data_IF_004209788368
#
_entry.id   IF_004209788368
#
_cell.length_a   1.000
_cell.length_b   1.000
_cell.length_c   1.000
_cell.angle_alpha   90.00
_cell.angle_beta   90.00
_cell.angle_gamma   90.00
#
_symmetry.space_group_name_H-M   'P 1'
#
loop_
_entity.id
_entity.type
_entity.pdbx_description
1 polymer ?
#
# COMPACT_ATOMS: atom_id res chain seq x y z
N UNK A 1 -15.10 31.38 13.67
CA UNK A 1 -15.33 30.08 13.93
C UNK A 1 -17.15 29.68 13.36
N UNK A 2 -16.91 29.03 11.71
CA UNK A 2 -18.29 29.20 11.20
C UNK A 2 -18.97 27.73 11.27
N UNK A 3 -19.68 27.93 11.93
CA UNK A 3 -20.01 26.93 12.38
C UNK A 3 -20.42 25.51 10.67
N UNK A 4 -19.34 24.44 10.89
CA UNK A 4 -19.68 23.69 9.80
C UNK A 4 -20.60 22.23 9.40
N UNK A 5 -21.72 23.13 8.70
CA UNK A 5 -23.06 22.54 8.64
C UNK A 5 -22.99 20.79 8.63
N UNK A 6 -23.82 20.15 9.39
CA UNK A 6 -23.98 18.83 9.55
C UNK A 6 -24.46 17.81 8.78
N UNK A 7 -24.15 17.85 7.60
CA UNK A 7 -25.00 16.84 6.32
C UNK A 7 -24.68 16.91 5.11
N UNK A 8 -22.97 16.94 4.59
CA UNK A 8 -23.09 16.62 3.27
C UNK A 8 -22.25 15.20 2.79
N UNK A 9 -21.60 14.42 4.23
CA UNK A 9 -21.03 13.20 3.05
C UNK A 9 -21.50 11.96 3.91
N UNK A 10 -22.34 11.25 3.39
CA UNK A 10 -22.87 9.64 4.39
C UNK A 10 -21.43 8.82 4.22
N UNK A 11 -21.46 9.09 2.61
CA UNK A 11 -21.45 7.52 1.64
C UNK A 11 -19.82 7.79 1.00
N UNK A 12 -19.16 7.24 1.77
CA UNK A 12 -17.49 6.91 1.02
C UNK A 12 -17.35 5.51 0.54
N UNK A 13 -16.65 5.42 -0.41
CA UNK A 13 -16.51 4.08 -1.15
C UNK A 13 -14.93 4.28 -1.53
N UNK A 14 -14.01 3.22 -1.08
CA UNK A 14 -12.85 3.20 -0.85
C UNK A 14 -12.55 1.99 -2.31
N UNK A 15 -11.90 2.33 -3.20
CA UNK A 15 -11.83 0.63 -4.82
C UNK A 15 -10.42 0.43 -4.29
N UNK A 16 -10.59 -0.87 -3.41
CA UNK A 16 -9.34 -1.85 -3.59
C UNK A 16 -8.90 -2.16 -1.96
N UNK A 17 -8.89 -3.64 -1.85
CA UNK A 17 -9.25 -4.18 -0.57
C UNK A 17 -7.25 -4.93 0.18
N UNK A 18 -5.95 -3.46 -0.31
CA UNK A 18 -4.74 -3.82 -0.49
C UNK A 18 -4.77 -3.11 0.62
N UNK A 19 -3.60 -2.83 1.10
CA UNK A 19 -2.93 -2.30 2.79
C UNK A 19 -3.49 -1.02 2.34
N UNK A 20 -3.14 -0.27 1.51
CA UNK A 20 -3.59 1.47 1.47
C UNK A 20 -5.22 1.25 1.97
N UNK A 21 -5.99 0.58 0.99
CA UNK A 21 -7.21 0.95 1.28
C UNK A 21 -8.15 0.36 2.00
N UNK A 22 -7.60 -0.64 2.87
CA UNK A 22 -7.88 -1.50 4.52
C UNK A 22 -7.10 0.40 5.07
N UNK A 23 -6.34 0.74 5.13
CA UNK A 23 -5.65 2.04 6.32
C UNK A 23 -6.67 3.01 6.19
N UNK A 24 -7.05 3.68 4.93
CA UNK A 24 -7.59 4.42 4.34
C UNK A 24 -9.24 4.16 5.00
N UNK A 25 -9.67 3.09 4.85
CA UNK A 25 -11.29 3.12 5.20
C UNK A 25 -10.73 2.68 7.01
N UNK A 26 -10.36 2.53 7.29
CA UNK A 26 -10.12 2.42 8.86
C UNK A 26 -10.02 3.78 9.60
N UNK A 27 -9.09 4.80 8.88
CA UNK A 27 -8.69 6.05 9.27
C UNK A 27 -9.99 6.93 9.53
N UNK A 28 -10.54 6.84 7.90
CA UNK A 28 -11.40 7.90 7.47
C UNK A 28 -13.11 6.81 8.74
N UNK A 29 -13.37 5.63 8.93
CA UNK A 29 -13.81 5.42 10.22
C UNK A 29 -13.72 5.96 11.54
N UNK A 30 -12.61 5.99 11.59
CA UNK A 30 -11.98 6.43 12.83
C UNK A 30 -12.54 8.16 13.55
N UNK A 31 -11.79 9.01 12.23
CA UNK A 31 -11.71 10.43 12.47
C UNK A 31 -13.66 10.53 11.91
N UNK A 32 -14.20 10.05 11.34
CA UNK A 32 -15.47 10.36 11.01
C UNK A 32 -16.53 8.66 11.25
N UNK A 33 -17.21 8.50 12.57
CA UNK A 33 -17.64 7.00 13.12
C UNK A 33 -19.13 7.45 12.15
N UNK A 34 -19.81 8.13 12.09
CA UNK A 34 -20.93 8.46 11.81
C UNK A 34 -21.19 8.33 10.25
N UNK A 35 -19.80 8.77 9.47
CA UNK A 35 -19.75 8.20 7.76
C UNK A 35 -19.79 6.35 7.44
N UNK A 36 -20.92 5.78 6.64
CA UNK A 36 -21.19 4.72 6.12
C UNK A 36 -19.46 4.43 5.02
N UNK A 37 -18.61 3.91 5.38
CA UNK A 37 -17.79 3.16 4.67
C UNK A 37 -17.71 1.77 3.97
N UNK A 38 -17.74 1.94 2.58
CA UNK A 38 -17.30 0.85 1.87
C UNK A 38 -16.29 0.48 1.45
N UNK A 39 -15.57 -0.37 1.06
CA UNK A 39 -14.54 -1.14 0.61
C UNK A 39 -14.85 -2.30 -0.67
N UNK A 40 -14.50 -1.85 -2.21
CA UNK A 40 -15.34 -2.87 -3.03
C UNK A 40 -13.50 -3.33 -2.98
N UNK A 41 -13.38 -5.03 -2.56
CA UNK A 41 -12.21 -5.60 -3.15
C UNK A 41 -12.11 -6.39 -4.50
N UNK A 42 -11.37 -6.71 -5.37
CA UNK A 42 -11.47 -7.72 -6.95
C UNK A 42 -10.83 -8.95 -6.22
N UNK A 43 -10.25 -9.24 -4.90
CA UNK A 43 -10.05 -10.55 -4.64
C UNK A 43 -11.04 -10.81 -3.52
N UNK A 44 -11.07 -12.17 -3.01
CA UNK A 44 -11.43 -12.50 -1.39
C UNK A 44 -11.05 -12.55 -0.48
N UNK A 45 -9.35 -12.21 -0.52
CA UNK A 45 -8.55 -11.29 0.56
C UNK A 45 -8.67 -10.14 0.75
N UNK A 46 -7.87 -10.17 1.94
CA UNK A 46 -7.36 -8.10 1.84
C UNK A 46 -5.69 -8.31 2.08
N UNK A 47 -5.25 -7.31 1.73
CA UNK A 47 -3.78 -6.66 1.99
C UNK A 47 -3.22 -7.94 1.54
N UNK A 48 -2.49 -9.21 1.69
CA UNK A 48 -2.05 -10.14 0.37
C UNK A 48 -2.34 -11.58 0.91
N UNK A 49 -1.89 -12.68 0.26
CA UNK A 49 -1.86 -13.84 0.29
C UNK A 49 -0.38 -14.50 0.77
N UNK A 50 0.37 -13.50 0.77
CA UNK A 50 1.87 -14.07 1.03
C UNK A 50 2.35 -13.76 2.68
N UNK A 51 0.88 -13.71 3.78
CA UNK A 51 0.90 -14.08 5.19
C UNK A 51 0.26 -14.86 5.50
N UNK A 52 0.31 -15.33 6.53
CA UNK A 52 -0.14 -16.35 7.68
C UNK A 52 -1.73 -15.98 7.20
N UNK A 53 -3.07 -16.84 7.24
CA UNK A 53 -4.50 -16.18 6.98
C UNK A 53 -4.60 -15.21 8.30
N UNK A 54 -4.15 -16.19 9.20
CA UNK A 54 -4.51 -15.12 10.68
C UNK A 54 -4.54 -13.59 10.71
N UNK A 55 -3.70 -13.07 9.59
CA UNK A 55 -3.46 -11.73 9.52
C UNK A 55 -4.94 -11.22 9.08
N UNK A 56 -4.77 -11.84 8.00
CA UNK A 56 -6.59 -11.66 7.21
C UNK A 56 -8.09 -11.64 7.68
N UNK A 57 -7.80 -13.18 8.71
CA UNK A 57 -8.90 -12.88 9.84
C UNK A 57 -9.24 -11.64 10.79
N UNK A 58 -7.75 -11.11 11.36
CA UNK A 58 -8.01 -10.26 12.22
C UNK A 58 -8.53 -9.22 11.45
N UNK A 59 -7.87 -8.87 10.31
CA UNK A 59 -8.12 -7.74 8.95
C UNK A 59 -9.98 -7.78 8.74
N UNK A 60 -9.99 -8.52 9.08
CA UNK A 60 -11.46 -8.69 8.62
C UNK A 60 -12.09 -8.65 9.81
N UNK A 61 -11.93 -9.16 10.83
CA UNK A 61 -13.00 -8.91 12.16
C UNK A 61 -12.44 -7.46 12.84
N UNK A 62 -11.68 -6.29 12.31
CA UNK A 62 -10.98 -5.35 12.74
C UNK A 62 -11.89 -4.37 11.78
N UNK A 63 -12.20 -4.69 10.72
CA UNK A 63 -13.02 -3.83 9.39
C UNK A 63 -14.26 -4.30 10.35
N UNK A 64 -15.21 -5.14 10.47
CA UNK A 64 -16.12 -5.62 10.79
C UNK A 64 -16.67 -4.92 12.11
N UNK A 65 -15.77 -4.59 13.37
CA UNK A 65 -15.93 -4.24 14.33
C UNK A 65 -16.31 -2.67 14.09
N UNK A 66 -15.55 -2.44 13.25
CA UNK A 66 -15.91 -0.58 13.29
C UNK A 66 -17.05 -0.60 12.13
N UNK A 67 -17.98 -1.32 11.54
CA UNK A 67 -19.28 -0.96 10.62
C UNK A 67 -18.32 -0.82 9.27
N UNK A 68 -17.17 -1.31 8.69
CA UNK A 68 -16.91 -1.15 7.53
C UNK A 68 -17.09 -2.37 6.69
N UNK A 69 -18.51 -1.78 5.51
CA UNK A 69 -18.35 -3.02 4.82
C UNK A 69 -17.49 -3.24 3.98
N UNK A 70 -17.46 -4.74 3.56
CA UNK A 70 -16.44 -4.98 2.35
C UNK A 70 -16.93 -5.76 1.84
N UNK A 71 -16.79 -5.40 -0.33
CA UNK A 71 -17.06 -6.42 -1.24
C UNK A 71 -16.42 -6.90 -1.21
N UNK A 72 -16.17 -8.22 -1.14
CA UNK A 72 -15.39 -9.66 -2.27
C UNK A 72 -15.48 -9.52 -3.58
N UNK A 73 -14.04 -10.66 -4.30
CA UNK A 73 -14.47 -10.45 -5.41
C UNK A 73 -15.20 -9.98 -6.50
N UNK A 74 -15.11 -8.67 -6.08
CA UNK A 74 -15.90 -7.63 -7.08
C UNK A 74 -15.04 -6.41 -7.80
N UNK A 75 -15.33 -5.75 -8.56
CA UNK A 75 -14.37 -5.01 -9.56
C UNK A 75 -15.60 -3.93 -9.46
N UNK A 76 -14.93 -2.55 -9.29
CA UNK A 76 -15.83 -1.45 -9.96
C UNK A 76 -15.21 -1.32 -11.50
N UNK A 77 -16.47 -1.16 -12.05
CA UNK A 77 -16.22 -1.01 -14.06
C UNK A 77 -16.70 0.40 -14.25
N UNK A 78 -16.78 1.28 -13.29
CA UNK A 78 -17.02 2.63 -14.04
C UNK A 78 -15.98 3.39 -13.76
N UNK A 79 -14.73 3.16 -12.86
CA UNK A 79 -13.95 3.89 -12.04
C UNK A 79 -13.58 4.97 -12.64
N UNK A 80 -13.23 4.79 -13.90
CA UNK A 80 -13.25 5.88 -15.32
C UNK A 80 -13.88 7.56 -15.54
N UNK A 81 -15.27 6.70 -14.81
CA UNK A 81 -16.47 7.78 -15.22
C UNK A 81 -16.76 8.53 -13.89
N UNK A 82 -16.07 8.40 -12.67
CA UNK A 82 -16.62 8.62 -11.46
C UNK A 82 -15.29 9.92 -11.37
N UNK A 83 -16.12 10.83 -10.65
CA UNK A 83 -15.01 11.84 -9.61
C UNK A 83 -14.13 11.09 -8.63
N UNK A 84 -13.45 11.18 -8.62
CA UNK A 84 -12.64 10.65 -7.11
C UNK A 84 -12.18 11.48 -6.86
N UNK A 85 -11.31 11.15 -5.56
CA UNK A 85 -11.08 12.05 -4.37
C UNK A 85 -11.37 13.66 -4.45
N UNK A 86 -12.50 13.84 -4.74
CA UNK A 86 -13.21 14.45 -4.00
C UNK A 86 -14.55 14.96 -4.11
N UNK A 87 -15.37 15.05 -3.32
CA UNK A 87 -16.65 15.11 -2.83
C UNK A 87 -17.39 15.25 -3.85
N UNK A 88 -18.57 14.42 -4.76
CA UNK A 88 -19.59 14.68 -5.02
C UNK A 88 -21.20 13.64 -5.14
N UNK A 89 -21.61 14.14 -4.09
CA UNK A 89 -22.88 13.82 -3.56
C UNK A 89 -23.82 13.16 -4.54
N UNK A 90 -23.41 11.84 -4.36
CA UNK A 90 -24.73 10.80 -5.14
C UNK A 90 -24.24 10.30 -6.31
N UNK A 91 -23.03 10.24 -6.64
CA UNK A 91 -22.62 8.99 -7.39
C UNK A 91 -22.74 7.86 -7.01
N UNK A 92 -22.84 6.93 -8.35
CA UNK A 92 -23.24 5.79 -8.46
C UNK A 92 -21.97 4.91 -8.95
N UNK A 93 -21.03 3.92 -8.16
CA UNK A 93 -20.32 2.89 -8.19
C UNK A 93 -21.08 2.07 -8.36
N UNK A 94 -20.43 1.33 -9.59
CA UNK A 94 -20.95 0.80 -10.07
C UNK A 94 -19.87 -0.76 -10.32
N UNK A 95 -20.42 -2.07 -10.06
CA UNK A 95 -19.48 -2.73 -9.90
C UNK A 95 -19.85 -4.00 -11.33
N UNK A 96 -18.80 -5.23 -11.69
CA UNK A 96 -18.62 -5.94 -12.45
C UNK A 96 -19.60 -6.94 -12.14
N UNK A 97 -19.93 -7.61 -10.41
CA UNK A 97 -21.31 -8.33 -10.65
C UNK A 97 -22.62 -7.81 -10.43
N UNK A 98 -22.67 -6.37 -10.93
CA UNK A 98 -23.74 -5.72 -11.26
C UNK A 98 -24.33 -5.01 -9.94
N UNK A 99 -23.60 -4.56 -8.92
CA UNK A 99 -23.74 -4.21 -7.95
C UNK A 99 -24.14 -2.42 -8.33
N UNK A 100 -24.88 -1.93 -7.46
CA UNK A 100 -24.65 -0.24 -7.48
C UNK A 100 -24.87 0.53 -6.31
N UNK A 101 -23.61 1.14 -6.05
CA UNK A 101 -23.58 1.71 -4.38
C UNK A 101 -23.27 2.97 -4.61
N UNK A 102 -24.39 3.66 -4.08
CA UNK A 102 -24.35 5.47 -4.32
C UNK A 102 -23.00 5.76 -2.85
N UNK A 103 -22.56 6.92 -3.58
CA UNK A 103 -21.48 7.12 -3.15
C UNK A 103 -20.92 8.77 -2.85
N UNK A 104 -20.83 9.42 -2.12
CA UNK A 104 -20.63 10.98 -1.93
C UNK A 104 -18.97 11.22 -2.02
N UNK A 105 -18.02 10.49 -1.90
CA UNK A 105 -16.83 10.46 -1.77
C UNK A 105 -16.46 9.01 -2.44
N UNK A 106 -15.62 9.05 -3.29
CA UNK A 106 -15.10 7.66 -4.04
C UNK A 106 -13.34 8.13 -3.52
N UNK A 107 -12.56 7.04 -2.85
CA UNK A 107 -11.28 6.79 -3.23
C UNK A 107 -10.71 5.77 -4.23
N UNK A 108 -9.78 6.02 -5.08
CA UNK A 108 -9.48 5.08 -5.42
C UNK A 108 -7.91 4.52 -4.76
N UNK A 109 -7.63 3.04 -4.17
CA UNK A 109 -6.76 2.35 -3.75
C UNK A 109 -6.23 1.45 -4.57
N UNK A 110 -6.64 1.37 -5.62
CA UNK A 110 -6.29 0.35 -6.83
C UNK A 110 -4.20 0.42 -7.04
N UNK A 111 -4.05 -1.03 -8.05
CA UNK A 111 -2.92 -1.10 -7.53
C UNK A 111 -1.52 -0.32 -8.46
N UNK A 112 -0.83 0.04 -8.29
CA UNK A 112 0.22 0.88 -9.21
C UNK A 112 0.56 0.23 -10.50
N UNK A 113 0.80 1.18 -11.25
CA UNK A 113 1.34 0.76 -12.39
C UNK A 113 3.04 1.38 -12.56
N UNK A 114 4.19 0.97 -13.53
CA UNK A 114 5.21 1.17 -12.91
C UNK A 114 5.73 2.57 -13.82
N UNK A 115 6.29 3.25 -12.60
CA UNK A 115 6.90 4.58 -13.10
C UNK A 115 8.01 4.32 -14.06
N UNK A 116 7.79 3.96 -15.49
CA UNK A 116 8.60 3.50 -16.09
C UNK A 116 8.94 4.91 -17.58
N UNK A 117 8.56 6.27 -17.31
CA UNK A 117 8.52 6.93 -18.20
C UNK A 117 10.04 7.37 -18.18
N UNK A 118 10.39 7.61 -17.04
CA UNK A 118 12.30 7.86 -17.32
C UNK A 118 13.29 6.70 -18.16
N UNK A 119 12.86 5.40 -18.05
CA UNK A 119 13.91 4.62 -18.60
C UNK A 119 13.22 3.85 -19.95
N UNK A 120 12.37 4.09 -19.97
CA UNK A 120 11.11 2.76 -21.16
C UNK A 120 11.88 2.75 -22.30
N UNK A 121 12.61 4.14 -22.68
CA UNK A 121 12.99 4.38 -24.17
C UNK A 121 14.55 4.01 -24.47
N UNK A 122 15.37 4.06 -23.20
CA UNK A 122 16.64 3.36 -23.23
C UNK A 122 16.63 2.08 -22.86
N UNK A 123 15.69 1.00 -21.82
CA UNK A 123 15.49 0.31 -21.49
C UNK A 123 14.68 -0.99 -22.04
N UNK A 124 13.81 -0.60 -23.19
CA UNK A 124 13.28 -1.57 -23.77
C UNK A 124 13.13 -2.62 -23.57
N UNK A 125 14.09 -3.32 -24.00
CA UNK A 125 15.08 -4.49 -24.64
C UNK A 125 15.17 -5.75 -22.64
N UNK A 126 15.12 -4.87 -21.51
CA UNK A 126 15.20 -5.60 -20.35
C UNK A 126 14.06 -5.19 -20.05
N UNK A 127 12.67 -4.57 -20.33
CA UNK A 127 11.51 -4.64 -19.87
C UNK A 127 10.51 -5.59 -20.09
N UNK A 128 9.51 -5.87 -18.88
CA UNK A 128 8.27 -6.75 -18.96
C UNK A 128 7.24 -6.11 -19.45
N UNK A 129 6.07 -6.95 -20.01
CA UNK A 129 4.95 -6.34 -20.54
C UNK A 129 4.43 -5.63 -19.43
N UNK A 130 4.49 -5.84 -18.29
CA UNK A 130 3.93 -4.94 -17.36
C UNK A 130 5.09 -3.40 -17.31
N UNK A 131 6.06 -3.14 -17.63
CA UNK A 131 6.50 -2.50 -17.82
C UNK A 131 7.98 -2.39 -16.16
N UNK A 132 7.76 -3.46 -16.07
CA UNK A 132 9.12 -3.40 -14.92
C UNK A 132 10.43 -3.79 -15.75
N UNK A 133 11.20 -3.36 -14.92
CA UNK A 133 12.88 -3.98 -15.38
C UNK A 133 12.75 -5.38 -14.85
N UNK A 134 13.35 -5.86 -15.56
CA UNK A 134 13.98 -7.84 -15.36
C UNK A 134 15.12 -7.17 -14.70
N UNK A 135 15.42 -7.84 -13.75
CA UNK A 135 17.38 -7.82 -12.58
C UNK A 135 17.42 -9.65 -12.12
N UNK A 136 18.65 -9.43 -12.44
CA UNK A 136 19.40 -10.69 -12.10
C UNK A 136 19.67 -10.57 -10.17
N UNK A 137 19.79 -11.92 -9.78
CA UNK A 137 20.21 -11.88 -8.14
C UNK A 137 21.07 -10.69 -7.57
N UNK A 138 22.14 -9.80 -8.54
CA UNK A 138 22.56 -8.59 -7.91
C UNK A 138 21.75 -7.12 -8.22
N UNK A 139 20.54 -7.27 -8.19
CA UNK A 139 19.56 -6.27 -9.01
C UNK A 139 20.08 -5.53 -10.06
N UNK A 140 20.58 -6.01 -11.07
CA UNK A 140 21.35 -5.45 -12.10
C UNK A 140 20.35 -5.97 -13.27
N UNK A 141 20.07 -4.88 -13.83
CA UNK A 141 19.20 -5.03 -15.17
C UNK A 141 19.71 -5.96 -16.07
N UNK A 142 19.23 -6.95 -16.09
CA UNK A 142 19.80 -8.39 -17.23
C UNK A 142 20.09 -7.22 -18.67
N UNK A 143 21.08 -7.92 -19.35
CA UNK A 143 21.49 -7.42 -20.47
C UNK A 143 22.32 -6.15 -20.49
N UNK A 144 22.51 -5.67 -19.47
CA UNK A 144 23.77 -4.45 -18.59
C UNK A 144 24.34 -4.30 -17.57
N UNK A 145 25.69 -4.39 -18.11
CA UNK A 145 26.65 -4.73 -16.61
C UNK A 145 27.07 -3.79 -15.97
N UNK A 146 26.19 -2.30 -16.05
CA UNK A 146 26.11 -0.70 -15.05
C UNK A 146 25.04 -0.60 -14.85
N UNK A 147 23.64 -1.24 -14.62
CA UNK A 147 22.86 -0.46 -14.76
C UNK A 147 21.97 -1.16 -13.22
N UNK A 148 21.64 -0.76 -12.42
CA UNK A 148 20.81 -1.42 -11.44
C UNK A 148 19.50 -0.97 -11.09
N UNK A 149 18.62 -1.65 -10.48
CA UNK A 149 17.41 -1.26 -10.68
C UNK A 149 16.71 -1.74 -8.71
N UNK A 150 15.95 -0.95 -8.36
CA UNK A 150 15.34 -1.61 -7.14
C UNK A 150 14.18 -0.94 -6.71
N UNK A 151 13.47 -1.31 -6.08
CA UNK A 151 11.69 -0.72 -5.35
C UNK A 151 10.96 -1.37 -6.81
N UNK A 152 9.61 -0.33 -6.61
CA UNK A 152 8.76 -1.25 -7.38
C UNK A 152 9.00 -1.08 -8.78
N UNK A 153 10.23 -0.35 -9.32
CA UNK A 153 10.60 -0.73 -10.78
C UNK A 153 10.58 -2.19 -10.89
N UNK A 154 11.48 -3.11 -10.54
CA UNK A 154 11.84 -4.31 -10.48
C UNK A 154 10.71 -5.56 -10.70
N UNK A 155 11.18 -6.57 -11.52
CA UNK A 155 10.24 -7.51 -11.84
C UNK A 155 10.29 -8.65 -10.85
N UNK A 156 10.50 -7.94 -9.80
CA UNK A 156 10.86 -9.02 -8.11
C UNK A 156 9.72 -9.92 -7.94
N UNK A 157 9.47 -10.91 -7.98
CA UNK A 157 8.21 -11.75 -7.22
C UNK A 157 8.08 -11.55 -5.80
N UNK A 158 7.91 -10.07 -5.25
CA UNK A 158 7.60 -9.87 -4.30
C UNK A 158 6.83 -8.50 -4.02
N UNK A 159 6.04 -8.24 -2.94
CA UNK A 159 5.47 -6.75 -2.22
C UNK A 159 6.17 -5.88 -2.53
N UNK A 160 5.94 -5.14 -3.07
CA UNK A 160 6.11 -3.97 -3.57
C UNK A 160 6.06 -2.40 -2.16
N UNK A 161 7.33 -2.73 -1.12
CA UNK A 161 7.13 -1.82 0.12
C UNK A 161 8.32 -0.78 -0.04
N UNK A 162 8.14 -0.40 1.00
CA UNK A 162 9.25 0.81 1.13
C UNK A 162 10.09 -0.09 2.21
N UNK A 163 9.89 -1.05 2.68
CA UNK A 163 11.00 -1.95 3.30
C UNK A 163 11.42 -2.78 2.59
N UNK A 164 11.10 -2.89 1.88
CA UNK A 164 11.54 -4.07 0.51
C UNK A 164 13.26 -3.35 -0.61
N UNK A 165 12.43 -2.18 -0.52
CA UNK A 165 13.26 -0.95 -1.47
C UNK A 165 14.36 -0.85 -0.36
N UNK A 166 14.26 -0.11 0.60
CA UNK A 166 15.13 -0.35 1.63
C UNK A 166 16.43 -1.38 1.65
N UNK A 167 15.80 -3.03 1.43
CA UNK A 167 16.81 -3.86 1.63
C UNK A 167 17.49 -3.82 0.51
N UNK A 168 16.48 -3.80 -0.35
CA UNK A 168 17.60 -3.38 -1.96
C UNK A 168 18.64 -2.72 -2.04
N UNK A 169 18.35 -1.40 -1.61
CA UNK A 169 19.92 -0.13 -1.46
C UNK A 169 20.45 -0.92 -0.43
N UNK A 170 19.99 -1.29 0.54
CA UNK A 170 21.23 -1.60 1.23
C UNK A 170 22.07 -2.69 0.55
N UNK A 171 21.61 -3.87 -0.41
CA UNK A 171 22.38 -5.04 -0.49
C UNK A 171 23.10 -3.89 -1.92
N UNK A 172 22.75 -3.42 -2.87
CA UNK A 172 23.17 -2.28 -3.66
C UNK A 172 24.65 -1.73 -2.71
N UNK A 173 24.21 -1.35 -1.67
CA UNK A 173 25.36 -1.10 -0.90
C UNK A 173 26.45 -1.17 -0.89
N UNK A 174 25.81 -2.21 -0.03
CA UNK A 174 27.00 -3.60 0.36
C UNK A 174 27.86 -3.97 -1.37
N UNK A 175 27.68 -3.93 -2.29
CA UNK A 175 27.56 -4.62 -3.16
C UNK A 175 28.89 -4.08 -3.88
N UNK A 176 28.32 -2.71 -4.26
CA UNK A 176 29.68 -1.73 -4.53
C UNK A 176 30.71 -1.55 -3.35
N UNK A 177 30.69 -1.82 -2.48
CA UNK A 177 31.44 -1.12 -1.14
C UNK A 177 32.56 -2.88 -1.34
N UNK A 178 31.89 -4.06 -1.61
CA UNK A 178 32.69 -5.16 -1.80
C UNK A 178 33.43 -5.58 -3.32
N UNK A 179 32.90 -5.26 -4.45
CA UNK A 179 33.70 -4.86 -5.70
C UNK A 179 34.75 -3.71 -5.56
N UNK A 180 34.63 -2.58 -4.70
CA UNK A 180 35.76 -1.30 -4.47
C UNK A 180 36.97 -2.25 -3.67
N UNK A 181 36.70 -3.12 -3.25
CA UNK A 181 37.73 -3.78 -2.46
C UNK A 181 38.25 -5.18 -2.84
N UNK A 182 37.58 -5.45 -3.96
CA UNK A 182 38.17 -6.91 -4.53
C UNK A 182 37.26 -7.84 -4.03
N UNK A 183 36.17 -7.67 -3.29
CA UNK A 183 35.23 -8.84 -2.64
C UNK A 183 34.26 -9.45 -3.68
N UNK A 184 33.69 -10.46 -3.35
CA UNK A 184 32.82 -11.08 -3.75
C UNK A 184 30.95 -10.32 -3.47
N UNK A 185 30.54 -10.09 -4.15
CA UNK A 185 29.07 -9.69 -4.39
C UNK A 185 28.29 -10.85 -3.52
N UNK A 186 27.15 -10.19 -2.81
CA UNK A 186 25.74 -10.89 -2.38
C UNK A 186 25.06 -11.07 -3.26
N UNK A 187 24.35 -12.08 -3.48
CA UNK A 187 22.77 -12.43 -3.97
C UNK A 187 21.80 -11.47 -3.29
N UNK A 188 20.55 -11.08 -4.04
CA UNK A 188 19.42 -10.89 -3.32
C UNK A 188 18.70 -12.36 -3.28
N UNK A 189 18.17 -12.36 -1.47
CA UNK A 189 17.76 -13.85 -1.16
C UNK A 189 15.91 -13.79 -1.32
N UNK A 190 15.30 -12.21 -1.79
CA UNK A 190 14.49 -12.14 -1.07
C UNK A 190 14.21 -11.40 0.15
N UNK A 191 12.96 -10.44 0.44
CA UNK A 191 12.51 -9.86 1.27
C UNK A 191 11.55 -10.64 2.14
N UNK A 192 11.49 -11.10 3.56
CA UNK A 192 10.53 -11.43 3.92
C UNK A 192 9.50 -10.88 4.24
N UNK A 193 7.69 -11.62 4.40
CA UNK A 193 6.93 -10.66 4.35
C UNK A 193 6.65 -10.01 5.29
N UNK A 194 6.39 -8.97 5.63
CA UNK A 194 6.08 -8.44 6.87
C UNK A 194 5.31 -6.89 7.12
N UNK A 195 4.06 -7.36 7.38
CA UNK A 195 2.59 -6.29 7.17
C UNK A 195 2.65 -5.63 8.59
N UNK A 196 2.76 -4.54 8.77
CA UNK A 196 1.43 -3.60 9.57
C UNK A 196 0.79 -3.20 9.24
N UNK A 197 -0.91 -3.23 9.55
CA UNK A 197 -1.67 -2.81 8.71
C UNK A 197 -2.93 -2.04 10.29
N UNK A 198 -2.52 -0.80 10.28
CA UNK A 198 -3.90 0.09 10.88
C UNK A 198 -5.01 -0.15 10.55
N UNK A 199 -5.95 -0.15 11.31
CA UNK A 199 -7.47 0.11 11.01
C UNK A 199 -7.93 1.20 11.86
N UNK A 200 -7.53 2.36 11.37
CA UNK A 200 -7.61 3.57 12.03
C UNK A 200 -7.03 3.37 13.23
N UNK A 201 -6.23 4.64 13.86
CA UNK A 201 -5.53 5.41 15.18
C UNK A 201 -5.56 4.09 16.41
N UNK A 202 -6.27 3.21 16.53
CA UNK A 202 -6.32 2.53 18.05
C UNK A 202 -6.28 0.92 17.96
N UNK A 203 -5.77 0.77 16.85
CA UNK A 203 -5.33 -0.70 16.52
C UNK A 203 -5.41 -1.34 14.67
N UNK A 204 -5.72 -2.78 14.51
CA UNK A 204 -5.18 -3.37 13.41
C UNK A 204 -4.55 -4.56 13.50
N UNK A 205 -3.77 -4.96 12.54
CA UNK A 205 -3.51 -6.66 12.07
C UNK A 205 -2.08 -6.54 11.53
N UNK A 206 -1.22 -7.04 11.98
CA UNK A 206 0.45 -7.12 11.12
C UNK A 206 0.66 -8.80 11.38
N UNK A 207 1.62 -8.79 10.50
CA UNK A 207 2.50 -10.16 10.51
C UNK A 207 3.84 -9.61 10.56
N UNK A 208 4.61 -9.88 11.56
CA UNK A 208 6.62 -9.69 11.75
C UNK A 208 7.00 -10.74 12.00
N UNK A 209 8.15 -11.39 10.83
CA UNK A 209 8.51 -12.72 11.23
C UNK A 209 8.01 -14.16 11.41
N UNK A 210 6.72 -13.94 11.11
CA UNK A 210 5.73 -15.00 11.25
C UNK A 210 5.09 -15.27 11.98
N UNK A 211 4.97 -14.15 13.08
CA UNK A 211 4.14 -13.74 14.80
C UNK A 211 3.07 -12.95 13.92
N UNK A 212 2.26 -13.16 14.16
CA UNK A 212 0.57 -12.19 14.36
C UNK A 212 0.95 -10.93 15.59
N UNK A 213 0.59 -10.06 15.14
CA UNK A 213 0.43 -8.69 15.75
C UNK A 213 -1.10 -8.09 15.74
N UNK A 214 -1.29 -7.88 17.14
CA UNK A 214 -2.66 -7.68 17.34
C UNK A 214 -2.59 -6.15 17.49
N UNK A 215 -3.92 -5.60 17.99
CA UNK A 215 -4.48 -3.78 17.66
C UNK A 215 -3.04 -3.36 18.66
N UNK A 216 -2.27 -3.56 20.09
CA UNK A 216 -1.76 -3.10 20.98
C UNK A 216 -0.15 -2.93 20.30
N UNK A 217 0.18 -3.76 19.32
CA UNK A 217 1.55 -3.86 18.75
C UNK A 217 1.55 -3.04 17.51
N UNK A 218 -0.27 -3.48 16.63
CA UNK A 218 0.58 -2.25 15.71
C UNK A 218 0.28 -0.37 16.28
N UNK A 219 -0.72 -0.58 16.88
CA UNK A 219 -1.01 0.85 17.92
C UNK A 219 0.58 1.43 18.30
N UNK A 220 1.54 0.86 18.66
CA UNK A 220 2.93 0.69 18.99
C UNK A 220 3.65 1.28 17.47
N UNK A 221 3.55 0.58 16.65
CA UNK A 221 4.69 0.86 15.51
C UNK A 221 4.30 1.45 14.62
N UNK A 222 2.26 1.81 13.95
CA UNK A 222 2.30 2.57 13.37
C UNK A 222 1.07 3.65 13.62
N UNK A 223 0.35 3.08 14.23
CA UNK A 223 -0.86 4.11 14.54
C UNK A 223 -0.54 5.44 15.12
N UNK A 224 0.48 5.80 15.57
CA UNK A 224 0.82 7.09 16.29
C UNK A 224 1.32 7.82 14.97
N UNK A 225 2.26 7.66 14.16
CA UNK A 225 3.01 8.73 13.68
C UNK A 225 2.65 7.67 11.49
N UNK A 226 2.63 6.55 11.79
CA UNK A 226 3.00 5.79 10.23
C UNK A 226 4.01 5.61 9.79
N UNK A 227 4.82 6.08 10.75
CA UNK A 227 6.26 6.15 10.56
C UNK A 227 6.75 7.22 10.26
N UNK A 228 6.17 8.51 9.90
CA UNK A 228 6.39 9.70 9.58
C UNK A 228 7.91 9.88 10.35
N UNK A 229 8.03 9.77 11.88
CA UNK A 229 9.19 10.55 12.21
C UNK A 229 11.07 9.91 11.83
N UNK A 230 10.44 8.43 11.56
CA UNK A 230 11.87 7.66 12.08
C UNK A 230 12.08 7.56 10.39
N UNK A 231 11.17 7.91 8.97
CA UNK A 231 11.57 7.95 7.79
C UNK A 231 11.82 9.46 7.79
N UNK A 232 11.78 10.56 8.48
CA UNK A 232 12.28 11.86 8.47
C UNK A 232 13.58 11.67 8.61
N UNK A 233 13.63 10.51 9.78
CA UNK A 233 15.10 10.77 10.70
C UNK A 233 16.15 9.65 9.72
N UNK A 234 15.47 9.13 9.31
CA UNK A 234 16.55 8.09 8.29
C UNK A 234 17.13 9.35 6.89
N UNK A 235 16.10 9.90 6.89
CA UNK A 235 16.75 10.94 5.44
C UNK A 235 17.63 12.29 6.13
N UNK A 236 17.91 11.81 7.61
CA UNK A 236 18.58 13.54 8.59
C UNK A 236 17.46 14.31 8.42
N UNK A 237 16.09 13.98 7.87
CA UNK A 237 15.50 15.60 8.62
C UNK A 237 14.91 15.30 9.52
N UNK A 238 14.25 16.81 9.60
CA UNK A 238 13.19 16.71 11.38
C UNK A 238 11.51 16.86 10.35
N UNK A 239 10.93 16.06 11.15
CA UNK A 239 9.27 16.07 10.72
C UNK A 239 8.88 17.36 11.31
N UNK A 240 8.33 18.75 9.97
CA UNK A 240 7.64 19.57 10.23
C UNK A 240 7.04 19.65 11.15
N UNK A 241 6.80 20.61 12.17
CA UNK A 241 5.88 20.79 13.31
C UNK A 241 4.52 21.07 12.60
N UNK A 242 4.23 21.58 11.00
CA UNK A 242 2.60 21.66 10.71
C UNK A 242 1.99 20.04 10.49
N UNK A 243 2.83 18.99 10.42
CA UNK A 243 2.20 17.55 10.56
C UNK A 243 1.84 17.40 11.88
N UNK A 244 0.75 17.36 12.34
CA UNK A 244 -0.13 16.95 13.43
C UNK A 244 -0.83 15.61 13.22
N UNK A 245 0.10 14.45 13.70
CA UNK A 245 -0.04 12.89 14.09
C UNK A 245 -0.97 12.87 15.04
#
# INVERSE_FOLDING_TARGET
IQERGNTCEKRVVVVGGGAVGVETAGEIKTEFPDKEVTVVSANDYLVTTRTQPGLQDNLKASLAKKNITVIYSDRVSNLCDLTVNKHVEGQVVQTTGGKEIAADLVIPCVGTTVNNSFFKAALADAMTESGALDVNEYLQVKGHENIYAMGDVTNLDEEKMAYTAKIHANLLMSNYIAEAKGEDRKPYSGARVAMIVPVGRNGGAGQYMGMQLGDLMVKQFKCGDLFAKSTWGDLGMKLPDSVKL
#
